data_IF_476266559201
#
_entry.id   IF_476266559201
#
_cell.length_a   1.000
_cell.length_b   1.000
_cell.length_c   1.000
_cell.angle_alpha   90.00
_cell.angle_beta   90.00
_cell.angle_gamma   90.00
#
_symmetry.space_group_name_H-M   'P 1'
#
loop_
_entity.id
_entity.type
_entity.pdbx_description
1 polymer ?
#
# COMPACT_ATOMS: atom_id res chain seq x y z
N UNK A 1 -2.60 27.36 16.38
CA UNK A 1 -1.19 26.43 16.14
C UNK A 1 -0.30 26.89 17.34
N UNK A 2 0.83 26.46 17.74
CA UNK A 2 1.41 26.99 18.68
C UNK A 2 3.30 26.14 18.48
N UNK A 3 3.78 26.84 18.72
CA UNK A 3 5.20 26.55 18.65
C UNK A 3 5.94 27.31 20.12
N UNK A 4 7.36 26.30 20.10
CA UNK A 4 8.04 26.65 21.35
C UNK A 4 9.70 27.76 20.55
N UNK A 5 9.67 28.87 20.19
CA UNK A 5 10.42 29.72 19.91
C UNK A 5 11.43 29.41 20.80
N UNK A 6 12.06 29.04 21.85
CA UNK A 6 12.91 29.03 23.08
C UNK A 6 13.57 27.69 23.14
N UNK A 7 12.95 26.61 22.14
CA UNK A 7 13.41 25.50 22.10
C UNK A 7 14.63 25.71 21.06
N UNK A 8 15.56 24.46 21.61
CA UNK A 8 16.68 23.85 20.96
C UNK A 8 16.37 22.75 19.57
N UNK A 9 15.32 22.85 19.49
CA UNK A 9 14.52 22.17 18.24
C UNK A 9 14.57 22.99 17.21
N UNK A 10 14.67 22.17 15.89
CA UNK A 10 14.32 22.19 14.61
C UNK A 10 13.06 23.58 14.48
N UNK A 11 13.05 24.43 14.23
CA UNK A 11 11.95 25.72 14.39
C UNK A 11 11.00 25.20 13.23
N UNK A 12 11.66 24.95 12.00
CA UNK A 12 10.77 24.41 10.72
C UNK A 12 10.28 23.39 10.92
N UNK A 13 10.60 22.40 11.75
CA UNK A 13 9.95 20.77 11.90
C UNK A 13 8.74 21.57 13.21
N UNK A 14 8.94 21.72 14.11
CA UNK A 14 7.92 22.58 15.13
C UNK A 14 6.39 23.17 14.07
N UNK A 15 6.53 24.11 13.26
CA UNK A 15 5.63 24.68 12.28
C UNK A 15 5.26 23.77 11.48
N UNK A 16 6.22 23.10 11.10
CA UNK A 16 5.51 21.45 9.99
C UNK A 16 4.33 20.93 11.03
N UNK A 17 5.45 20.19 12.50
CA UNK A 17 3.97 19.48 13.30
C UNK A 17 2.75 20.36 13.50
N UNK A 18 2.88 22.11 14.07
CA UNK A 18 1.84 22.54 14.36
C UNK A 18 1.04 22.79 12.83
N UNK A 19 1.17 22.94 12.06
CA UNK A 19 0.30 22.85 10.91
C UNK A 19 -0.17 21.52 10.07
N UNK A 20 0.55 20.57 10.58
CA UNK A 20 0.08 18.92 10.59
C UNK A 20 -1.33 18.74 11.40
N UNK A 21 -0.54 19.05 12.74
CA UNK A 21 -1.77 18.87 14.24
C UNK A 21 -2.95 19.56 13.82
N UNK A 22 -3.23 20.53 13.07
CA UNK A 22 -4.19 21.52 12.80
C UNK A 22 -5.09 20.93 11.56
N UNK A 23 -4.29 20.34 10.56
CA UNK A 23 -4.89 19.76 9.44
C UNK A 23 -5.53 18.41 9.94
N UNK A 24 -4.76 17.35 10.77
CA UNK A 24 -5.76 16.31 11.24
C UNK A 24 -6.61 16.60 12.25
N UNK A 25 -6.90 17.77 13.40
CA UNK A 25 -7.93 18.10 13.89
C UNK A 25 -8.98 19.18 13.44
N UNK A 26 -8.54 19.40 11.82
CA UNK A 26 -9.86 19.64 11.18
C UNK A 26 -9.68 21.22 11.45
N UNK A 27 -9.18 21.76 12.27
CA UNK A 27 -8.94 23.50 11.99
C UNK A 27 -8.50 23.83 11.25
N UNK A 28 -7.95 23.20 9.99
CA UNK A 28 -7.31 23.87 8.79
C UNK A 28 -7.86 22.56 7.99
N UNK A 29 -9.25 23.13 7.21
CA UNK A 29 -9.24 21.79 5.96
C UNK A 29 -8.94 21.69 4.69
N UNK A 30 -9.04 20.51 3.77
CA UNK A 30 -8.97 20.63 2.62
C UNK A 30 -9.51 21.45 1.75
N UNK A 31 -8.61 21.96 0.68
CA UNK A 31 -8.73 23.08 0.01
C UNK A 31 -8.24 24.51 0.31
N UNK A 32 -8.18 24.59 2.03
CA UNK A 32 -8.28 25.97 2.44
C UNK A 32 -6.92 26.34 2.27
N UNK A 33 -6.94 27.91 2.30
CA UNK A 33 -5.14 28.31 2.36
C UNK A 33 -4.78 28.82 3.33
N UNK A 34 -3.79 28.45 3.25
CA UNK A 34 -3.20 28.79 4.60
C UNK A 34 -2.65 30.48 4.45
N UNK A 35 -2.35 30.83 5.87
CA UNK A 35 -2.25 32.17 5.94
C UNK A 35 -0.35 32.31 5.17
N UNK A 36 -0.06 33.68 4.88
CA UNK A 36 1.25 34.05 3.90
C UNK A 36 2.38 33.58 4.86
N UNK A 37 3.40 33.46 4.43
CA UNK A 37 4.42 33.43 5.31
C UNK A 37 4.87 34.40 5.96
N UNK A 38 4.31 35.34 5.30
CA UNK A 38 4.42 36.97 6.48
C UNK A 38 3.54 37.21 7.20
N UNK A 39 2.66 36.47 7.61
CA UNK A 39 1.65 36.21 8.47
C UNK A 39 2.04 34.96 9.15
N UNK A 40 2.60 33.78 9.31
CA UNK A 40 3.32 33.03 9.40
C UNK A 40 4.28 32.90 11.15
N UNK A 41 5.11 33.75 10.24
CA UNK A 41 6.12 34.28 10.73
C UNK A 41 6.42 35.01 11.69
N UNK A 42 5.05 36.14 11.76
CA UNK A 42 4.40 36.87 13.14
C UNK A 42 3.79 36.23 13.68
N UNK A 43 2.84 34.74 13.65
CA UNK A 43 2.05 34.23 14.47
C UNK A 43 3.16 33.21 14.85
N UNK A 44 3.88 33.17 14.74
CA UNK A 44 5.19 32.20 15.39
C UNK A 44 6.07 32.55 15.71
N UNK A 45 6.78 33.82 15.85
CA UNK A 45 7.33 34.72 15.94
C UNK A 45 9.19 34.30 15.72
N UNK A 46 9.11 34.10 14.14
CA UNK A 46 10.38 33.37 13.91
C UNK A 46 10.68 34.43 12.48
N UNK A 47 11.53 33.87 11.78
CA UNK A 47 11.57 34.30 10.59
C UNK A 47 10.84 33.75 9.30
N UNK A 48 10.89 34.77 8.02
CA UNK A 48 9.95 34.05 6.78
C UNK A 48 10.79 32.66 6.21
N UNK A 49 11.94 32.39 6.31
CA UNK A 49 12.90 31.77 5.73
C UNK A 49 12.70 30.36 6.85
N UNK A 50 12.64 30.39 7.68
CA UNK A 50 11.80 29.49 8.53
C UNK A 50 10.68 28.85 8.38
N UNK A 51 9.54 29.83 8.05
CA UNK A 51 8.36 29.07 8.15
C UNK A 51 8.27 28.51 6.67
N UNK A 52 9.23 29.01 5.28
CA UNK A 52 9.78 29.10 4.39
C UNK A 52 9.89 27.15 4.43
N UNK A 53 10.97 27.15 5.11
CA UNK A 53 11.51 25.59 5.25
C UNK A 53 10.53 24.11 6.24
N UNK A 54 9.67 25.43 6.64
CA UNK A 54 8.29 24.14 7.67
C UNK A 54 7.65 23.82 6.60
N UNK A 55 6.70 25.04 5.42
CA UNK A 55 5.95 24.58 4.26
C UNK A 55 6.68 23.83 3.22
N UNK A 56 7.86 24.18 3.07
CA UNK A 56 8.57 22.95 2.10
C UNK A 56 8.89 21.29 3.11
N UNK A 57 9.00 21.30 4.24
CA UNK A 57 8.62 19.56 4.88
C UNK A 57 7.20 19.42 4.37
N UNK A 58 6.19 20.09 4.81
CA UNK A 58 4.78 19.78 4.99
C UNK A 58 4.32 19.30 3.15
N UNK A 59 4.94 20.01 2.27
CA UNK A 59 5.11 20.13 0.74
C UNK A 59 5.48 18.86 0.55
N UNK A 60 6.73 18.67 1.01
CA UNK A 60 7.24 17.35 0.25
C UNK A 60 6.74 15.68 0.95
N UNK A 61 5.56 16.44 2.40
CA UNK A 61 4.69 15.02 3.04
C UNK A 61 3.29 14.84 2.15
N UNK A 62 3.21 15.76 1.14
CA UNK A 62 2.09 15.80 0.26
C UNK A 62 0.55 16.63 0.99
N UNK A 63 0.87 17.26 2.36
CA UNK A 63 -0.19 17.47 3.37
C UNK A 63 -0.37 18.82 2.36
N UNK A 64 0.44 20.34 1.95
CA UNK A 64 0.10 20.95 1.33
C UNK A 64 0.63 20.48 -0.31
N UNK A 65 0.11 22.02 -1.23
CA UNK A 65 0.70 22.38 -2.27
C UNK A 65 0.47 24.10 -2.20
N UNK A 66 1.44 24.14 -3.43
CA UNK A 66 1.85 25.56 -3.52
C UNK A 66 0.96 26.04 -4.74
N UNK A 67 0.78 26.82 -5.08
CA UNK A 67 -0.10 27.77 -6.37
C UNK A 67 1.14 28.93 -6.31
N UNK A 68 1.24 29.20 -7.70
CA UNK A 68 1.66 30.76 -8.49
C UNK A 68 0.89 31.74 -8.75
N UNK A 69 0.96 32.80 -8.72
CA UNK A 69 0.35 33.95 -9.08
C UNK A 69 -0.69 34.71 -8.08
N UNK A 70 -0.85 35.69 -8.55
CA UNK A 70 -1.88 36.98 -7.81
C UNK A 70 -3.13 36.43 -6.36
N UNK A 71 -3.09 35.41 -6.55
CA UNK A 71 -4.09 34.42 -5.75
C UNK A 71 -3.05 33.40 -5.46
N UNK A 72 -2.06 33.10 -5.70
CA UNK A 72 -1.04 32.29 -5.22
C UNK A 72 -1.32 31.78 -3.28
N UNK A 73 -0.63 31.23 -2.89
CA UNK A 73 0.12 30.66 -1.57
C UNK A 73 0.00 29.04 -1.91
N UNK A 74 0.30 28.91 -0.14
CA UNK A 74 0.23 27.45 0.49
C UNK A 74 -1.34 27.07 0.81
N UNK A 75 -2.06 25.64 0.11
CA UNK A 75 -3.48 25.24 -0.07
C UNK A 75 -2.99 24.12 1.06
N UNK A 76 -3.86 23.74 2.00
CA UNK A 76 -4.29 22.19 2.55
C UNK A 76 -4.61 21.38 1.25
N UNK A 77 -3.70 20.29 1.02
CA UNK A 77 -3.86 19.32 0.11
C UNK A 77 -4.91 18.51 0.05
N UNK A 78 -5.48 17.48 -0.80
CA UNK A 78 -6.00 16.28 -0.63
C UNK A 78 -5.35 15.34 -0.86
N UNK A 79 -5.41 14.73 -0.04
CA UNK A 79 -4.31 13.58 0.05
C UNK A 79 -5.27 12.55 -0.61
N UNK A 80 -5.19 11.81 -1.61
CA UNK A 80 -5.96 10.58 -2.67
C UNK A 80 -5.32 9.31 -1.88
N UNK A 81 -6.41 8.72 -1.77
CA UNK A 81 -5.90 7.09 -1.53
C UNK A 81 -5.25 6.31 -2.89
N UNK A 82 -5.32 6.63 -3.65
CA UNK A 82 -3.94 6.31 -4.76
C UNK A 82 -2.79 7.19 -4.64
N UNK A 83 -1.91 8.25 -4.50
CA UNK A 83 -0.91 8.78 -3.84
C UNK A 83 -1.13 8.08 -2.68
N UNK A 84 -1.56 8.05 -1.68
CA UNK A 84 -0.78 7.56 -0.41
C UNK A 84 -1.02 5.88 -0.68
N UNK A 85 -1.34 5.08 -1.15
CA UNK A 85 -1.07 4.21 -1.46
C UNK A 85 -0.32 3.71 -2.40
N UNK A 86 0.14 4.36 -3.63
CA UNK A 86 1.31 4.53 -4.55
C UNK A 86 2.73 4.65 -3.43
N UNK A 87 2.65 5.45 -2.77
CA UNK A 87 3.75 5.61 -1.07
C UNK A 87 4.05 4.57 -0.33
N UNK A 88 3.02 3.80 -0.42
CA UNK A 88 3.25 3.06 0.65
C UNK A 88 3.26 1.22 0.06
N UNK A 89 3.20 1.12 -1.19
CA UNK A 89 4.06 0.29 -1.70
C UNK A 89 5.50 0.81 -1.83
N UNK A 90 5.45 1.61 -2.52
CA UNK A 90 7.13 2.39 -2.60
C UNK A 90 8.22 1.92 -1.26
N UNK A 91 7.59 2.71 -0.24
CA UNK A 91 8.02 1.89 0.93
C UNK A 91 8.08 0.41 1.37
N UNK A 92 7.14 -0.02 1.71
CA UNK A 92 7.13 -1.38 1.72
C UNK A 92 8.28 -2.24 0.35
N UNK A 93 7.62 -1.86 -0.74
CA UNK A 93 8.92 -2.53 -1.58
C UNK A 93 10.47 -2.43 -1.43
N UNK A 94 10.64 -1.19 -0.75
CA UNK A 94 11.83 -0.91 0.31
C UNK A 94 12.69 -1.76 1.09
N UNK A 95 11.85 -1.31 2.33
CA UNK A 95 11.98 -1.93 3.66
C UNK A 95 12.21 -3.59 2.73
N UNK A 96 11.34 -4.57 2.02
CA UNK A 96 11.52 -5.62 2.08
C UNK A 96 12.46 -6.01 1.51
N UNK A 97 12.95 -5.18 0.01
CA UNK A 97 14.12 -5.56 -0.79
C UNK A 97 15.65 -5.20 -0.03
N UNK A 98 15.33 -4.04 1.07
CA UNK A 98 17.09 -3.92 2.17
C UNK A 98 17.10 -5.32 3.01
N UNK A 99 16.02 -6.13 2.79
CA UNK A 99 16.59 -7.33 3.88
C UNK A 99 15.95 -6.71 5.69
N UNK A 100 15.18 -5.74 5.71
CA UNK A 100 14.54 -4.99 6.54
C UNK A 100 13.31 -6.40 7.21
N UNK A 101 12.66 -6.96 6.89
CA UNK A 101 11.45 -7.89 6.69
C UNK A 101 11.69 -8.90 5.54
N UNK A 102 12.12 -10.56 6.57
CA UNK A 102 11.63 -11.34 6.28
C UNK A 102 10.94 -11.99 5.76
N UNK A 103 10.96 -13.10 4.68
CA UNK A 103 9.79 -13.58 3.51
C UNK A 103 8.58 -13.79 4.36
N UNK A 104 9.38 -14.51 5.23
CA UNK A 104 7.88 -15.49 6.10
C UNK A 104 7.19 -14.61 7.13
N UNK A 105 7.78 -13.63 7.39
CA UNK A 105 6.99 -12.06 7.90
C UNK A 105 6.08 -11.39 6.97
N UNK A 106 6.61 -11.28 6.20
CA UNK A 106 6.01 -10.75 4.44
C UNK A 106 5.00 -11.79 4.62
N UNK A 107 4.94 -12.76 3.81
CA UNK A 107 3.64 -13.57 3.90
C UNK A 107 2.74 -14.02 5.42
N UNK A 108 3.33 -13.79 6.20
CA UNK A 108 2.16 -14.42 7.35
C UNK A 108 1.57 -12.93 7.58
N UNK A 109 2.46 -11.32 7.43
CA UNK A 109 1.52 -10.02 6.91
C UNK A 109 0.01 -10.16 5.89
N UNK A 110 0.51 -10.62 4.81
CA UNK A 110 -0.21 -10.70 3.70
C UNK A 110 -1.12 -11.20 3.91
N UNK A 111 -1.04 -12.75 3.89
CA UNK A 111 -2.19 -13.58 3.68
C UNK A 111 -3.24 -13.66 5.15
N UNK A 112 -2.70 -12.89 6.31
CA UNK A 112 -3.43 -12.80 7.68
C UNK A 112 -4.45 -10.95 7.08
N UNK A 113 -3.39 -10.50 6.64
CA UNK A 113 -5.05 -9.45 5.95
C UNK A 113 -6.07 -9.77 4.64
N UNK A 114 -5.60 -10.88 3.80
CA UNK A 114 -5.91 -10.96 2.87
C UNK A 114 -7.46 -12.38 3.29
N UNK A 115 -7.21 -12.93 4.22
CA UNK A 115 -8.05 -13.82 5.13
C UNK A 115 -8.82 -13.19 5.42
N UNK A 116 -8.51 -11.69 6.58
CA UNK A 116 -9.44 -10.90 6.85
C UNK A 116 -9.89 -10.26 6.09
N UNK A 117 -9.80 -10.09 4.75
CA UNK A 117 -10.80 -9.69 3.38
C UNK A 117 -11.57 -10.61 2.88
N UNK A 118 -11.31 -11.78 3.24
CA UNK A 118 -12.45 -12.84 2.06
C UNK A 118 -13.61 -12.82 2.43
N UNK A 119 -13.94 -12.84 3.99
CA UNK A 119 -14.90 -12.98 4.15
C UNK A 119 -16.21 -11.63 3.38
N UNK A 120 -15.59 -10.76 3.90
CA UNK A 120 -16.21 -9.60 3.53
C UNK A 120 -16.81 -9.22 1.68
N UNK A 121 -15.24 -9.55 0.72
CA UNK A 121 -15.16 -10.07 -0.77
C UNK A 121 -16.34 -11.09 -0.36
N UNK A 122 -16.59 -11.83 -0.33
CA UNK A 122 -17.52 -13.28 -0.13
C UNK A 122 -19.09 -12.38 -0.22
N UNK A 123 -19.12 -11.47 0.75
CA UNK A 123 -20.29 -10.76 0.66
C UNK A 123 -20.88 -9.28 0.19
N UNK A 124 -19.36 -9.42 -0.23
CA UNK A 124 -19.77 -7.40 -0.77
C UNK A 124 -19.30 -7.14 -1.84
N UNK A 125 -18.33 -8.14 -2.59
CA UNK A 125 -17.89 -7.65 -4.01
C UNK A 125 -18.80 -7.31 -5.19
N UNK A 126 -18.50 -6.41 -5.99
CA UNK A 126 -19.15 -6.22 -7.32
C UNK A 126 -19.49 -7.22 -8.23
N UNK A 127 -20.17 -7.33 -9.63
CA UNK A 127 -19.76 -8.52 -10.69
C UNK A 127 -18.23 -7.90 -11.04
N UNK A 128 -18.04 -6.92 -11.67
CA UNK A 128 -16.79 -6.56 -12.06
C UNK A 128 -15.02 -6.76 -11.29
N UNK A 129 -15.32 -6.72 -9.82
CA UNK A 129 -14.36 -7.50 -9.07
C UNK A 129 -14.51 -8.81 -9.29
N UNK A 130 -15.15 -9.47 -9.15
CA UNK A 130 -15.15 -11.20 -9.93
C UNK A 130 -14.85 -11.43 -11.11
N UNK A 131 -15.34 -10.75 -12.24
CA UNK A 131 -14.86 -10.58 -13.45
C UNK A 131 -13.67 -10.13 -13.70
N UNK A 132 -12.85 -9.32 -12.67
CA UNK A 132 -11.73 -9.35 -12.56
C UNK A 132 -10.74 -10.37 -12.11
N UNK A 133 -11.10 -10.63 -11.48
CA UNK A 133 -10.77 -12.43 -11.00
C UNK A 133 -10.36 -13.20 -11.34
N UNK A 134 -11.83 -13.66 -11.99
CA UNK A 134 -11.62 -14.64 -13.49
C UNK A 134 -10.63 -14.88 -14.78
N UNK A 135 -10.79 -13.43 -15.14
CA UNK A 135 -10.01 -12.72 -16.01
C UNK A 135 -8.20 -12.97 -15.75
N UNK A 136 -8.22 -13.02 -14.68
CA UNK A 136 -6.52 -13.02 -13.97
C UNK A 136 -6.75 -14.22 -14.40
N UNK A 137 -7.36 -15.44 -13.50
CA UNK A 137 -7.28 -17.02 -13.88
C UNK A 137 -7.14 -17.30 -15.36
N UNK A 138 -7.84 -16.74 -16.33
CA UNK A 138 -7.81 -17.06 -17.40
C UNK A 138 -6.48 -16.71 -17.93
N UNK A 139 -6.16 -15.62 -17.62
CA UNK A 139 -4.90 -14.96 -18.83
C UNK A 139 -3.70 -15.91 -17.88
N UNK A 140 -3.99 -16.49 -16.60
CA UNK A 140 -2.74 -17.19 -15.98
C UNK A 140 -2.36 -18.23 -16.48
N UNK A 141 -3.43 -18.97 -16.89
CA UNK A 141 -3.87 -20.47 -17.72
C UNK A 141 -3.79 -20.46 -19.29
N UNK A 142 -3.11 -19.26 -19.78
CA UNK A 142 -2.81 -19.42 -21.41
C UNK A 142 -0.94 -19.53 -21.25
N UNK A 143 -0.99 -20.28 -22.44
CA UNK A 143 0.29 -20.99 -22.43
C UNK A 143 1.10 -19.74 -23.22
N UNK A 144 2.27 -19.67 -22.75
CA UNK A 144 3.20 -18.85 -22.98
C UNK A 144 3.62 -17.69 -22.30
N UNK A 145 2.76 -17.38 -21.65
CA UNK A 145 2.53 -16.42 -20.40
C UNK A 145 4.01 -16.48 -19.59
N UNK A 146 4.84 -14.92 -19.56
CA UNK A 146 6.03 -14.91 -19.23
C UNK A 146 5.77 -14.81 -17.67
N UNK A 147 7.39 -15.17 -17.16
CA UNK A 147 7.08 -15.02 -15.59
C UNK A 147 6.30 -13.58 -14.97
N UNK A 148 7.03 -12.53 -15.56
CA UNK A 148 6.46 -11.26 -15.16
C UNK A 148 5.39 -11.03 -15.55
N UNK A 149 4.68 -11.76 -15.93
CA UNK A 149 2.90 -11.15 -16.83
C UNK A 149 2.24 -12.51 -15.60
N UNK A 150 2.62 -13.49 -15.55
CA UNK A 150 2.05 -14.54 -14.52
C UNK A 150 2.01 -13.65 -13.04
N UNK A 151 3.23 -13.45 -12.75
CA UNK A 151 3.31 -12.53 -11.42
C UNK A 151 2.12 -10.97 -11.24
N UNK A 152 2.15 -9.95 -12.35
CA UNK A 152 1.47 -9.35 -12.48
C UNK A 152 0.34 -9.64 -12.59
N UNK A 153 -0.22 -10.60 -12.91
CA UNK A 153 -1.69 -11.31 -12.90
C UNK A 153 -1.96 -11.73 -11.76
N UNK A 154 -1.01 -12.08 -11.03
CA UNK A 154 -1.21 -13.20 -9.57
C UNK A 154 -1.67 -11.59 -8.68
N UNK A 155 -0.91 -10.55 -9.04
CA UNK A 155 -0.93 -9.30 -7.79
C UNK A 155 -2.28 -8.48 -8.60
N UNK A 156 -3.08 -8.76 -9.02
CA UNK A 156 -4.40 -8.34 -9.63
C UNK A 156 -5.13 -8.89 -9.13
N UNK A 157 -5.46 -10.44 -9.26
CA UNK A 157 -5.99 -11.38 -8.89
C UNK A 157 -6.44 -11.39 -7.27
N UNK A 158 -5.45 -11.08 -6.72
CA UNK A 158 -5.47 -10.80 -4.89
C UNK A 158 -5.80 -9.25 -5.06
N UNK A 159 -5.25 -8.12 -5.81
CA UNK A 159 -5.91 -6.51 -5.47
C UNK A 159 -7.42 -7.04 -5.68
N UNK A 160 -7.76 -7.29 -6.44
CA UNK A 160 -9.75 -7.82 -6.85
C UNK A 160 -10.27 -8.72 -5.60
N UNK A 161 -9.71 -9.35 -5.25
CA UNK A 161 -9.99 -9.87 -4.03
C UNK A 161 -10.05 -8.93 -2.70
N UNK A 162 -9.15 -8.05 -2.58
CA UNK A 162 -9.28 -7.41 -1.04
C UNK A 162 -9.90 -6.32 -1.59
N UNK A 163 -9.76 -5.19 -2.92
CA UNK A 163 -10.80 -4.31 -3.03
C UNK A 163 -12.42 -4.90 -3.30
N UNK A 164 -12.62 -5.85 -3.57
CA UNK A 164 -13.91 -6.66 -3.02
C UNK A 164 -14.46 -7.01 -1.60
N UNK A 165 -13.48 -6.36 -0.62
CA UNK A 165 -14.23 -6.27 0.64
C UNK A 165 -15.01 -5.00 0.95
N UNK A 166 -14.60 -3.77 0.08
CA UNK A 166 -15.09 -2.78 0.14
C UNK A 166 -14.88 -2.07 1.52
N UNK A 167 -13.99 -2.23 1.62
CA UNK A 167 -13.25 -1.62 2.93
C UNK A 167 -11.76 -1.06 2.75
N UNK A 168 -11.75 0.10 2.65
CA UNK A 168 -10.64 0.94 1.92
C UNK A 168 -9.23 1.13 3.06
N UNK A 169 -9.47 1.28 4.04
CA UNK A 169 -8.64 1.17 5.15
C UNK A 169 -7.52 -0.42 5.46
N UNK A 170 -8.80 -1.69 4.63
CA UNK A 170 -7.91 -2.93 4.70
C UNK A 170 -6.96 -2.50 2.98
N UNK A 171 -7.90 -2.30 2.05
CA UNK A 171 -7.30 -2.50 0.95
C UNK A 171 -5.88 -1.40 0.98
N UNK A 172 -5.47 -0.50 1.54
CA UNK A 172 -4.84 0.56 1.77
C UNK A 172 -3.20 -0.21 3.01
N UNK A 173 -3.89 -0.81 3.52
CA UNK A 173 -2.74 -1.53 4.44
C UNK A 173 -2.01 -3.03 3.66
N UNK A 174 -2.97 -3.73 2.51
CA UNK A 174 -2.72 -4.95 2.03
C UNK A 174 -1.69 -4.22 0.56
N UNK A 175 -2.36 -3.47 0.29
CA UNK A 175 -1.82 -2.83 -1.00
C UNK A 175 0.04 -2.47 -0.38
N UNK A 176 0.34 -2.19 0.82
CA UNK A 176 2.00 -2.55 0.65
C UNK A 176 2.32 -3.99 0.89
N UNK A 177 1.84 -4.97 1.69
CA UNK A 177 1.48 -6.29 1.25
C UNK A 177 1.63 -7.41 0.21
N UNK A 178 0.65 -6.79 -0.63
CA UNK A 178 0.48 -7.82 -1.76
C UNK A 178 1.47 -6.90 -2.65
N UNK A 179 1.47 -5.77 -3.35
CA UNK A 179 2.08 -5.86 -4.12
C UNK A 179 3.59 -5.04 -3.83
N UNK A 180 4.27 -4.92 -3.28
CA UNK A 180 5.42 -4.65 -2.33
C UNK A 180 6.17 -6.02 -2.24
N UNK A 181 5.47 -7.04 -2.03
CA UNK A 181 5.98 -8.62 -2.08
C UNK A 181 6.53 -8.96 -3.87
N UNK A 182 5.53 -8.19 -4.67
CA UNK A 182 6.10 -8.92 -6.11
C UNK A 182 7.50 -8.79 -6.68
N UNK A 183 8.67 -7.96 -6.63
CA UNK A 183 9.76 -8.28 -6.50
C UNK A 183 10.49 -9.25 -5.63
N UNK A 184 10.01 -9.41 -4.12
CA UNK A 184 10.73 -10.77 -3.75
C UNK A 184 10.22 -11.86 -4.00
N UNK A 185 9.07 -12.09 -4.17
CA UNK A 185 8.39 -13.26 -5.18
C UNK A 185 8.53 -13.66 -6.16
N UNK A 186 8.99 -12.94 -6.88
CA UNK A 186 10.09 -12.92 -8.23
C UNK A 186 11.00 -13.76 -8.49
N UNK A 187 12.24 -12.86 -7.06
CA UNK A 187 13.36 -13.64 -7.12
C UNK A 187 13.24 -14.86 -6.09
N UNK A 188 12.42 -15.33 -5.63
CA UNK A 188 12.09 -16.57 -5.41
C UNK A 188 11.78 -17.62 -6.11
N UNK A 189 10.53 -17.33 -6.38
CA UNK A 189 9.45 -18.24 -7.39
C UNK A 189 9.62 -18.15 -8.47
N UNK A 190 10.07 -17.44 -9.17
CA UNK A 190 10.39 -17.18 -11.03
C UNK A 190 10.90 -18.35 -11.49
N UNK A 191 11.41 -19.34 -11.61
CA UNK A 191 11.73 -20.32 -11.53
C UNK A 191 11.30 -21.87 -11.54
N UNK A 192 10.67 -21.72 -9.73
CA UNK A 192 10.54 -22.56 -9.24
C UNK A 192 8.59 -22.86 -8.77
N UNK A 193 8.06 -22.14 -9.69
CA UNK A 193 6.62 -21.99 -9.21
C UNK A 193 5.89 -23.21 -10.24
N UNK A 194 5.39 -23.72 -8.88
CA UNK A 194 4.19 -24.63 -10.05
C UNK A 194 2.96 -24.02 -10.34
N UNK A 195 2.40 -23.28 -11.31
CA UNK A 195 1.68 -22.79 -12.40
C UNK A 195 0.53 -23.39 -12.21
N UNK A 196 0.29 -24.67 -12.46
CA UNK A 196 -0.74 -25.39 -12.11
C UNK A 196 -1.67 -25.35 -10.89
N UNK A 197 -0.82 -25.85 -10.05
CA UNK A 197 -1.26 -25.54 -8.04
C UNK A 197 -1.85 -24.35 -7.85
N UNK A 198 -1.33 -23.20 -8.49
CA UNK A 198 -1.60 -22.13 -8.01
C UNK A 198 -2.91 -21.38 -8.75
N UNK A 199 -3.22 -21.35 -9.94
CA UNK A 199 -4.22 -22.02 -10.66
C UNK A 199 -5.65 -22.41 -10.00
N UNK A 200 -5.36 -23.63 -9.73
CA UNK A 200 -6.49 -24.15 -8.89
C UNK A 200 -6.97 -23.56 -7.90
N UNK A 201 -5.88 -23.39 -7.00
CA UNK A 201 -5.97 -22.77 -5.46
C UNK A 201 -6.47 -21.36 -5.99
N UNK A 202 -6.12 -20.46 -6.96
CA UNK A 202 -7.33 -19.02 -7.07
C UNK A 202 -8.31 -19.34 -7.73
N UNK A 203 -8.60 -20.22 -8.20
CA UNK A 203 -9.97 -20.90 -8.83
C UNK A 203 -10.63 -21.26 -7.94
N UNK A 204 -10.44 -21.99 -6.96
CA UNK A 204 -10.91 -22.46 -5.47
C UNK A 204 -11.69 -21.23 -4.81
N UNK A 205 -10.32 -20.16 -4.46
CA UNK A 205 -10.51 -19.08 -4.12
C UNK A 205 -12.07 -18.06 -4.57
N UNK A 206 -11.48 -18.28 -6.20
CA UNK A 206 -12.93 -16.86 -6.61
C UNK A 206 -14.41 -17.76 -6.74
N UNK A 207 -14.20 -18.99 -6.64
CA UNK A 207 -15.31 -19.94 -6.84
C UNK A 207 -16.13 -19.89 -4.66
N UNK A 208 -15.53 -19.72 -4.45
CA UNK A 208 -15.80 -19.95 -3.03
C UNK A 208 -16.41 -18.35 -2.78
N UNK A 209 -15.55 -17.08 -3.60
CA UNK A 209 -16.11 -15.87 -3.45
C UNK A 209 -17.05 -15.51 -4.01
N UNK A 210 -17.39 -16.18 -5.17
CA UNK A 210 -18.80 -16.32 -6.20
C UNK A 210 -19.90 -16.99 -5.29
N UNK A 211 -19.96 -17.65 -4.55
CA UNK A 211 -20.70 -18.68 -3.91
C UNK A 211 -21.19 -18.36 -2.72
N UNK A 212 -20.26 -16.77 -2.24
CA UNK A 212 -20.42 -16.03 -1.19
C UNK A 212 -20.35 -16.93 0.16
N UNK A 213 -19.09 -17.84 -0.07
CA UNK A 213 -18.44 -18.89 1.29
C UNK A 213 -17.51 -18.21 1.84
N UNK A 214 -17.37 -17.10 2.72
CA UNK A 214 -16.40 -16.54 2.92
C UNK A 214 -15.41 -17.58 4.19
N UNK A 215 -15.94 -18.64 4.59
CA UNK A 215 -14.88 -20.00 5.14
C UNK A 215 -14.25 -20.23 3.94
N UNK A 216 -14.74 -21.18 3.12
CA UNK A 216 -14.13 -21.33 2.73
C UNK A 216 -13.18 -20.70 1.59
N UNK A 217 -13.58 -19.14 1.08
CA UNK A 217 -12.30 -18.82 0.62
C UNK A 217 -11.15 -18.58 1.79
N UNK A 218 -11.28 -18.25 2.32
CA UNK A 218 -10.02 -18.31 3.80
C UNK A 218 -9.58 -19.50 3.80
N UNK A 219 -9.95 -20.69 3.62
CA UNK A 219 -9.29 -22.17 3.30
C UNK A 219 -8.87 -22.15 1.93
N UNK A 220 -9.19 -21.41 1.12
CA UNK A 220 -8.21 -21.65 -0.18
C UNK A 220 -7.04 -20.87 0.10
N UNK A 221 -6.94 -19.44 0.83
CA UNK A 221 -6.19 -18.38 0.96
C UNK A 221 -5.16 -19.58 1.60
N UNK A 222 -5.40 -19.66 2.73
CA UNK A 222 -4.68 -20.90 3.34
C UNK A 222 -3.55 -21.23 3.01
N UNK A 223 -4.13 -22.55 2.12
CA UNK A 223 -3.74 -23.64 1.19
C UNK A 223 -2.58 -22.41 0.17
N UNK A 224 -3.03 -21.48 -0.15
CA UNK A 224 -1.75 -21.00 -1.01
C UNK A 224 -0.71 -20.34 -0.25
N UNK A 225 -1.18 -19.98 1.50
CA UNK A 225 0.12 -19.53 1.90
C UNK A 225 1.23 -20.86 2.06
N UNK A 226 0.15 -22.06 2.31
CA UNK A 226 1.33 -22.79 2.54
C UNK A 226 2.17 -23.46 1.53
N UNK A 227 1.43 -23.60 0.14
CA UNK A 227 2.36 -23.34 -1.20
C UNK A 227 3.37 -22.30 -1.45
N UNK A 228 3.01 -21.27 -1.02
CA UNK A 228 3.90 -20.33 -0.96
C UNK A 228 5.16 -19.96 0.04
N UNK A 229 5.12 -20.93 1.19
CA UNK A 229 6.01 -20.76 2.09
C UNK A 229 7.00 -22.28 2.02
N UNK A 230 6.33 -23.48 1.23
CA UNK A 230 7.06 -24.57 0.88
C UNK A 230 8.21 -24.05 -0.46
N UNK A 231 7.40 -23.26 -1.15
CA UNK A 231 8.32 -22.99 -2.36
C UNK A 231 9.43 -22.20 -1.96
N UNK A 232 9.14 -21.15 -1.30
CA UNK A 232 10.37 -20.23 -0.34
C UNK A 232 11.24 -21.41 -0.09
N UNK A 233 10.93 -22.27 0.98
CA UNK A 233 11.77 -23.03 1.35
C UNK A 233 12.41 -23.51 0.58
N UNK A 234 12.04 -24.22 -0.53
CA UNK A 234 12.90 -25.43 -1.58
C UNK A 234 14.02 -24.16 -2.14
N UNK A 235 13.61 -23.12 -2.36
CA UNK A 235 14.48 -22.55 -3.20
C UNK A 235 15.93 -21.91 -2.13
N UNK A 236 15.67 -21.56 -0.93
CA UNK A 236 16.08 -21.24 -0.08
C UNK A 236 16.85 -22.61 0.34
N UNK A 237 16.54 -23.80 0.90
CA UNK A 237 17.39 -25.06 0.31
C UNK A 237 18.44 -24.96 -0.24
N UNK A 238 18.56 -24.81 -1.71
CA UNK A 238 18.54 -25.16 -3.11
C UNK A 238 19.59 -24.45 -3.14
N UNK A 239 19.79 -22.68 -2.69
CA UNK A 239 20.50 -21.65 -2.87
C UNK A 239 21.93 -21.77 -1.90
N UNK A 240 21.13 -22.24 -0.39
CA UNK A 240 22.10 -22.40 0.57
C UNK A 240 22.98 -23.65 0.41
N UNK A 241 23.16 -24.79 -0.97
CA UNK A 241 23.67 -26.13 -1.09
C UNK A 241 24.52 -25.81 -2.01
N UNK A 242 24.22 -24.82 -2.98
CA UNK A 242 25.32 -23.92 -3.89
C UNK A 242 26.27 -23.27 -3.23
N UNK A 243 26.67 -22.52 -2.07
CA UNK A 243 27.27 -21.80 -1.42
C UNK A 243 28.32 -23.31 -1.00
#
# INVERSE_FOLDING_TARGET
>A
MKIDPKSSADLSAQIATAIRDAIISGALIVDERLPSEAELAEQFQVSRATVREGLKRLAAQSLIRTQRGASGGAFVNRLSFEDAYSQQITTSTLLLSMNAVSFDTACEARYALERACAPLSAERRTADQLATMRAEIFRQGQPGLTDEAFCASDVAFHRALVDGAHNPVLSYQLAGAVEAMQPLMNMITFTARDRATILALHTTVADAIEAGKGDAAVAGLSALEEETRNLAADVFARRATKR
#
